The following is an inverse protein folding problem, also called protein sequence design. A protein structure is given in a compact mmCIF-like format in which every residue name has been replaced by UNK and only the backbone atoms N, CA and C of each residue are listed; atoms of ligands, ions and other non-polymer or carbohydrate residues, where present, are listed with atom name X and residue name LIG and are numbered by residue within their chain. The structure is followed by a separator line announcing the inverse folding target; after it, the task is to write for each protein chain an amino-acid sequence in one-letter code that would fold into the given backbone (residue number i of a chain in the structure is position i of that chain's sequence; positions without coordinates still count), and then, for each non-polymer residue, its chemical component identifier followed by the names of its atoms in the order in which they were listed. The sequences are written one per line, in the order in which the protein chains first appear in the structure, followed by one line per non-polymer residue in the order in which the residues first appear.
data_IF_542875139164
#
_entry.id   IF_542875139164
#
_cell.length_a   1.000
_cell.length_b   1.000
_cell.length_c   1.000
_cell.angle_alpha   90.00
_cell.angle_beta   90.00
_cell.angle_gamma   90.00
#
_symmetry.space_group_name_H-M   'P 1'
#
loop_
_entity.id
_entity.type
_entity.pdbx_description
1 polymer ?
#
# COMPACT_ATOMS: atom_id res chain seq x y z
N UNK A 1 -6.52 -8.10 -8.29
CA UNK A 1 -5.02 -7.52 -7.80
C UNK A 1 -5.10 -6.25 -7.55
N UNK A 2 -5.71 -5.38 -7.87
CA UNK A 2 -5.57 -4.10 -6.56
C UNK A 2 -6.32 -3.74 -5.58
N UNK A 3 -7.82 -4.31 -5.80
CA UNK A 3 -8.16 -4.46 -4.66
C UNK A 3 -7.65 -5.54 -3.62
N UNK A 4 -6.94 -6.76 -3.75
CA UNK A 4 -6.25 -7.90 -2.54
C UNK A 4 -5.16 -6.88 -2.45
N UNK A 5 -4.29 -6.06 -3.07
CA UNK A 5 -3.34 -5.56 -2.85
C UNK A 5 -3.53 -4.29 -1.35
N UNK A 6 -4.74 -3.54 -1.89
CA UNK A 6 -5.83 -2.63 -0.69
C UNK A 6 -5.74 -2.94 0.71
N UNK A 7 -6.19 -4.85 0.50
CA UNK A 7 -6.89 -5.75 1.74
C UNK A 7 -5.92 -6.31 2.56
N UNK A 8 -4.66 -6.05 1.88
CA UNK A 8 -3.41 -6.57 2.32
C UNK A 8 -3.09 -5.73 3.13
N UNK A 9 -2.97 -4.46 2.95
CA UNK A 9 -2.54 -3.07 3.55
C UNK A 9 -3.98 -2.56 4.81
N UNK A 10 -4.56 -3.34 4.72
CA UNK A 10 -5.69 -2.69 4.98
C UNK A 10 -6.22 -1.23 5.12
N UNK A 11 -6.12 -0.59 3.22
CA UNK A 11 -6.45 0.31 2.81
C UNK A 11 -7.67 0.17 1.96
N UNK A 12 -8.74 -0.70 1.67
CA UNK A 12 -9.77 -0.83 1.23
C UNK A 12 -10.67 0.30 1.28
N UNK A 13 -11.07 1.06 3.14
CA UNK A 13 -11.87 1.66 3.26
C UNK A 13 -11.36 3.23 2.50
N UNK A 14 -9.85 3.13 2.56
CA UNK A 14 -9.64 4.73 2.41
C UNK A 14 -9.67 4.65 0.14
N UNK A 15 -10.36 3.19 -0.39
CA UNK A 15 -9.36 3.15 -1.71
C UNK A 15 -9.80 4.66 -3.02
N UNK A 16 -10.94 5.37 -2.26
CA UNK A 16 -11.65 6.41 -3.04
C UNK A 16 -11.25 7.91 -2.57
N UNK A 17 -10.31 7.96 -1.16
CA UNK A 17 -9.56 9.28 -0.63
C UNK A 17 -8.36 9.62 -1.35
N UNK A 18 -8.09 10.83 -1.56
CA UNK A 18 -6.94 11.38 -2.14
C UNK A 18 -5.72 11.03 -1.38
N UNK A 19 -4.00 10.86 -1.77
CA UNK A 19 -3.34 10.04 -1.23
C UNK A 19 -3.02 11.33 -0.20
N UNK A 20 -3.28 12.92 -0.56
CA UNK A 20 -3.07 14.15 0.40
C UNK A 20 -3.66 13.83 1.43
N UNK A 21 -5.40 13.05 2.29
CA UNK A 21 -5.50 13.05 3.19
C UNK A 21 -4.92 11.59 3.91
N UNK A 22 -4.01 10.93 3.47
CA UNK A 22 -3.18 9.48 4.07
C UNK A 22 -2.59 10.11 5.33
N UNK A 23 -2.40 9.52 6.50
CA UNK A 23 -1.47 9.54 7.34
C UNK A 23 -0.15 9.73 7.10
N UNK A 24 0.85 9.64 7.59
CA UNK A 24 2.31 8.84 7.24
C UNK A 24 2.49 7.33 7.45
N UNK A 25 1.56 6.96 8.03
CA UNK A 25 1.76 5.35 8.10
C UNK A 25 0.93 4.94 6.82
N UNK A 26 -0.85 5.61 6.77
CA UNK A 26 -1.06 5.42 5.38
C UNK A 26 -0.83 5.42 4.14
N UNK A 27 0.15 6.26 3.70
CA UNK A 27 1.22 6.65 2.75
C UNK A 27 2.79 5.35 2.69
N UNK A 28 3.14 5.01 3.77
CA UNK A 28 3.86 3.57 3.59
C UNK A 28 3.05 2.64 3.23
N UNK A 29 2.15 2.59 3.69
CA UNK A 29 1.34 0.94 3.94
C UNK A 29 1.03 1.18 1.94
N UNK A 30 0.59 2.39 1.98
CA UNK A 30 0.53 2.48 0.18
C UNK A 30 1.38 2.54 -0.96
N UNK A 31 2.62 2.53 -0.48
CA UNK A 31 3.64 2.29 -1.03
C UNK A 31 4.28 0.35 -1.37
N UNK A 32 3.99 0.00 0.21
CA UNK A 32 4.26 -1.26 0.18
C UNK A 32 3.02 -1.88 -0.62
N UNK A 33 1.87 -1.54 -0.81
CA UNK A 33 0.98 -2.24 -1.32
C UNK A 33 1.08 -1.68 -3.17
N UNK A 34 1.71 -1.22 -3.76
CA UNK A 34 2.64 -0.57 -4.99
C UNK A 34 3.60 -1.17 -5.15
N UNK A 35 4.54 -1.41 -4.40
CA UNK A 35 5.52 -2.43 -4.60
C UNK A 35 5.49 -3.75 -4.87
N UNK A 36 4.50 -4.47 -4.20
CA UNK A 36 3.53 -5.65 -4.01
C UNK A 36 2.53 -5.67 -5.07
N UNK A 37 2.31 -5.05 -6.00
CA UNK A 37 1.21 -5.34 -7.33
C UNK A 37 2.38 -6.22 -8.30
N UNK A 38 3.50 -6.43 -8.58
CA UNK A 38 4.39 -7.16 -9.74
C UNK A 38 4.47 -8.42 -9.05
N UNK A 39 4.33 -9.13 -7.56
CA UNK A 39 4.52 -9.82 -6.86
C UNK A 39 6.02 -10.01 -7.38
N UNK A 40 6.40 -9.36 -6.44
CA UNK A 40 8.45 -9.57 -6.63
C UNK A 40 8.37 -10.67 -5.56
N UNK A 41 9.34 -11.61 -5.94
CA UNK A 41 10.11 -12.84 -5.15
C UNK A 41 10.99 -12.37 -4.02
N UNK A 42 11.67 -10.58 -4.42
CA UNK A 42 12.04 -10.14 -2.91
C UNK A 42 11.90 -8.56 -3.09
N UNK A 43 11.49 -7.98 -2.12
CA UNK A 43 10.93 -6.78 -1.75
C UNK A 43 12.20 -6.13 -0.71
N UNK A 44 13.08 -5.19 -1.02
CA UNK A 44 13.71 -4.17 0.34
C UNK A 44 12.73 -3.31 0.73
N UNK A 45 12.49 -3.30 2.41
CA UNK A 45 12.19 -2.19 2.91
C UNK A 45 13.06 -1.60 3.51
N UNK A 46 13.30 -0.14 3.17
CA UNK A 46 14.41 0.63 4.52
C UNK A 46 13.39 1.43 5.41
N UNK A 47 13.50 1.05 6.48
CA UNK A 47 12.63 0.74 7.81
C UNK A 47 11.53 0.80 7.42
N UNK A 48 10.59 0.16 8.51
CA UNK A 48 9.35 -0.52 8.80
C UNK A 48 8.34 0.60 8.74
#
# INVERSE_FOLDING_TARGET
IVEQSLVQVKLTESAKMGVMSFSGGMKRRLSVAIALIGEPKLLFLDEP
#
